data_IF_318142052562
#
_entry.id   IF_318142052562
#
_cell.length_a   1.000
_cell.length_b   1.000
_cell.length_c   1.000
_cell.angle_alpha   90.00
_cell.angle_beta   90.00
_cell.angle_gamma   90.00
#
_symmetry.space_group_name_H-M   'P 1'
#
loop_
_entity.id
_entity.type
_entity.pdbx_description
1 polymer ?
#
# COMPACT_ATOMS: atom_id res chain seq x y z
N UNK A 1 4.87 22.39 -3.62
CA UNK A 1 4.00 21.54 -4.77
C UNK A 1 2.79 22.18 -4.52
N UNK A 2 1.58 22.10 -5.44
CA UNK A 2 0.00 22.29 -5.34
C UNK A 2 -0.29 20.77 -4.88
N UNK A 3 -1.31 20.98 -3.71
CA UNK A 3 -2.29 20.00 -3.48
C UNK A 3 -3.32 19.66 -4.69
N UNK A 4 -3.38 18.48 -5.10
CA UNK A 4 -4.52 17.94 -5.85
C UNK A 4 -6.08 17.50 -5.19
N UNK A 5 -6.06 16.87 -4.46
CA UNK A 5 -6.98 16.27 -3.52
C UNK A 5 -6.18 16.02 -2.67
N UNK A 6 -6.88 15.58 -1.14
CA UNK A 6 -6.56 15.27 0.14
C UNK A 6 -7.72 14.08 0.66
N UNK A 7 -6.86 13.29 1.71
CA UNK A 7 -8.17 12.19 2.55
C UNK A 7 -7.39 12.48 3.74
N UNK A 8 -8.33 13.40 4.67
CA UNK A 8 -8.68 12.97 6.23
C UNK A 8 -8.81 11.46 6.35
N UNK A 9 -8.07 11.19 8.15
CA UNK A 9 -8.59 10.08 8.20
C UNK A 9 -8.27 8.99 7.69
N UNK A 10 -7.24 9.02 6.65
CA UNK A 10 -6.79 7.37 5.92
C UNK A 10 -5.64 6.87 6.64
N UNK A 11 -5.05 7.32 7.95
CA UNK A 11 -3.90 7.24 8.99
C UNK A 11 -2.82 6.67 8.30
N UNK A 12 -1.77 6.78 8.66
CA UNK A 12 -0.13 6.38 8.92
C UNK A 12 -0.27 5.42 7.41
N UNK A 13 0.11 5.82 6.35
CA UNK A 13 0.44 4.96 5.20
C UNK A 13 1.86 4.76 4.47
N UNK A 14 2.39 4.06 3.45
CA UNK A 14 3.36 3.76 2.65
C UNK A 14 2.59 3.90 1.10
N UNK A 15 3.22 5.08 0.64
CA UNK A 15 2.91 5.37 -0.44
C UNK A 15 3.46 4.64 -1.78
N UNK A 16 3.32 3.72 -2.87
CA UNK A 16 4.00 3.54 -3.84
C UNK A 16 3.03 3.77 -5.23
N UNK A 17 3.79 4.18 -6.70
CA UNK A 17 3.28 4.13 -7.64
C UNK A 17 3.72 2.91 -8.89
N UNK A 18 2.68 2.50 -9.00
CA UNK A 18 2.59 0.95 -9.54
C UNK A 18 2.26 1.18 -10.93
N UNK A 19 2.94 1.63 -12.63
CA UNK A 19 1.98 1.92 -13.99
C UNK A 19 1.43 3.14 -13.40
N UNK A 20 -0.16 3.11 -13.51
CA UNK A 20 -1.28 3.84 -13.79
C UNK A 20 -1.72 4.57 -12.01
N UNK A 21 -1.38 2.96 -10.92
CA UNK A 21 -1.89 3.27 -9.66
C UNK A 21 -1.13 3.66 -8.83
N UNK A 22 -1.76 4.02 -7.75
CA UNK A 22 -1.05 4.00 -6.46
C UNK A 22 -1.60 3.11 -5.48
N UNK A 23 -0.39 2.16 -4.53
CA UNK A 23 -0.42 1.32 -3.42
C UNK A 23 -0.48 2.12 -2.55
N UNK A 24 -1.00 1.98 -1.52
CA UNK A 24 -1.44 2.95 -0.12
C UNK A 24 -1.43 1.70 0.84
N UNK A 25 -0.40 0.90 1.37
CA UNK A 25 -0.16 0.29 2.69
C UNK A 25 -0.24 0.99 3.78
N UNK A 26 -1.55 0.75 5.08
CA UNK A 26 -1.26 1.65 6.47
C UNK A 26 -0.75 0.82 7.52
N UNK A 27 -0.22 1.06 8.13
CA UNK A 27 0.68 0.97 9.11
C UNK A 27 -0.39 -0.54 9.97
N UNK A 28 -1.52 -0.39 10.25
CA UNK A 28 -3.00 -1.24 10.37
C UNK A 28 -2.69 -2.36 9.53
N UNK A 29 -2.10 -2.71 8.43
CA UNK A 29 -1.96 -3.74 7.52
C UNK A 29 -2.92 -3.80 6.35
N UNK A 30 -3.86 -2.54 6.21
CA UNK A 30 -4.70 -2.09 4.81
C UNK A 30 -3.88 -1.92 3.56
N UNK A 31 -3.59 -2.65 2.44
CA UNK A 31 -3.40 -2.83 1.52
C UNK A 31 -4.88 -1.91 0.79
N UNK A 32 -4.46 -0.41 0.52
CA UNK A 32 -5.55 -0.08 -0.62
C UNK A 32 -4.67 0.53 -2.26
N UNK A 33 -5.60 0.05 -3.40
CA UNK A 33 -5.60 0.36 -4.65
C UNK A 33 -6.08 1.75 -5.19
N UNK A 34 -5.74 2.34 -5.57
CA UNK A 34 -6.28 3.70 -6.50
C UNK A 34 -5.70 4.38 -7.78
N UNK A 35 -6.68 4.26 -9.11
CA UNK A 35 -5.69 5.35 -9.70
C UNK A 35 -5.11 6.43 -9.63
N UNK A 36 -3.49 6.20 -9.92
CA UNK A 36 -2.77 7.75 -9.69
C UNK A 36 -3.00 8.84 -10.69
N UNK A 37 -3.92 9.41 -10.31
CA UNK A 37 -4.55 10.72 -10.83
C UNK A 37 -4.84 12.00 -10.29
N UNK A 38 -4.42 13.28 -10.71
CA UNK A 38 -5.03 14.14 -9.82
C UNK A 38 -6.04 14.59 -9.42
N UNK A 39 -7.62 14.14 -9.96
CA UNK A 39 -8.60 14.55 -10.25
C UNK A 39 -9.43 14.07 -9.14
N UNK A 40 -8.83 13.20 -7.92
CA UNK A 40 -9.84 12.47 -6.60
C UNK A 40 -9.12 11.09 -6.08
N UNK A 41 -8.93 10.93 -5.45
CA UNK A 41 -8.70 9.64 -4.25
C UNK A 41 -10.10 8.69 -4.85
N UNK A 42 -9.63 7.77 -5.74
CA UNK A 42 -11.13 6.65 -6.20
C UNK A 42 -10.29 5.54 -5.60
N UNK A 43 -10.41 4.89 -4.26
CA UNK A 43 -10.23 3.50 -4.39
C UNK A 43 -11.07 2.53 -5.28
N UNK A 44 -10.31 1.49 -6.10
CA UNK A 44 -10.82 -0.12 -6.88
C UNK A 44 -10.80 -0.94 -5.73
N UNK A 45 -9.96 -0.92 -4.75
CA UNK A 45 -9.59 -2.25 -4.58
C UNK A 45 -9.00 -1.67 -2.84
N UNK A 46 -9.22 -2.73 -2.12
CA UNK A 46 -8.85 -2.54 -0.55
C UNK A 46 -8.77 -4.13 0.14
N UNK A 47 -7.56 -4.40 0.95
CA UNK A 47 -7.24 -5.86 1.61
C UNK A 47 -7.07 -5.54 2.85
N UNK A 48 -7.45 -6.54 3.81
CA UNK A 48 -6.58 -6.56 5.22
C UNK A 48 -5.44 -7.59 5.16
N UNK A 49 -4.69 -7.25 4.78
CA UNK A 49 -3.19 -7.95 4.39
C UNK A 49 -2.70 -8.94 5.63
N UNK A 50 -2.50 -7.59 6.95
CA UNK A 50 -2.35 -8.75 8.62
C UNK A 50 -3.26 -7.20 9.33
N UNK A 51 -3.21 -8.34 10.69
CA UNK A 51 -3.53 -7.13 11.93
C UNK A 51 -2.73 -6.81 12.81
N UNK A 52 -1.16 -7.47 12.60
CA UNK A 52 -0.21 -6.75 12.93
C UNK A 52 0.72 -5.58 12.87
N UNK A 53 1.33 -4.89 13.16
CA UNK A 53 2.00 -3.25 12.82
C UNK A 53 2.77 -3.41 11.43
N UNK A 54 2.62 -3.15 10.59
CA UNK A 54 3.41 -3.10 9.29
C UNK A 54 4.15 -1.76 9.01
N UNK A 55 5.60 -1.48 9.50
CA UNK A 55 6.01 -0.33 10.02
C UNK A 55 6.80 -0.29 8.78
N UNK A 56 7.71 -1.30 8.37
CA UNK A 56 8.78 -1.62 7.29
C UNK A 56 8.23 -0.83 6.27
N UNK A 57 9.15 0.05 5.18
CA UNK A 57 8.69 0.44 3.76
C UNK A 57 8.62 -0.75 3.31
N UNK A 58 7.57 -0.95 2.18
CA UNK A 58 7.47 -1.79 1.50
C UNK A 58 7.81 -1.90 0.17
N UNK A 59 8.62 -3.01 -0.60
CA UNK A 59 9.33 -3.23 -1.85
C UNK A 59 8.68 -3.67 -2.78
N UNK A 60 8.05 -3.01 -4.34
CA UNK A 60 7.95 -3.80 -5.22
C UNK A 60 9.10 -4.28 -6.06
N UNK A 61 9.43 -5.43 -6.67
CA UNK A 61 9.67 -6.11 -7.75
C UNK A 61 9.64 -7.18 -8.22
N UNK A 62 9.76 -7.67 -9.53
CA UNK A 62 9.09 -8.52 -10.16
C UNK A 62 7.43 -8.84 -10.39
N UNK A 63 6.66 -7.54 -10.30
CA UNK A 63 5.18 -7.64 -9.99
C UNK A 63 4.80 -7.78 -9.03
N UNK A 64 5.43 -8.26 -7.71
CA UNK A 64 5.27 -8.29 -6.12
C UNK A 64 5.15 -7.25 -5.61
N UNK A 65 4.23 -7.36 -4.33
CA UNK A 65 4.66 -6.80 -2.99
C UNK A 65 5.31 -7.15 -2.03
N UNK A 66 6.22 -6.84 -1.39
CA UNK A 66 6.74 -7.48 -0.29
C UNK A 66 6.78 -6.51 0.37
N UNK A 67 5.81 -6.81 1.76
CA UNK A 67 6.16 -6.32 3.11
C UNK A 67 6.20 -6.69 4.22
N UNK A 68 6.59 -6.57 5.74
CA UNK A 68 6.38 -7.12 6.73
C UNK A 68 5.70 -6.54 7.75
N UNK A 69 5.06 -7.67 8.75
CA UNK A 69 4.39 -6.77 9.59
C UNK A 69 5.07 -7.38 10.85
N UNK A 70 4.93 -6.87 11.93
CA UNK A 70 5.91 -7.21 13.36
C UNK A 70 4.78 -7.58 14.18
N UNK A 71 4.77 -8.39 15.17
CA UNK A 71 4.08 -9.15 16.46
C UNK A 71 5.40 -9.35 17.51
N UNK A 72 5.45 -8.48 18.20
CA UNK A 72 6.23 -8.69 19.12
C UNK A 72 7.95 -8.17 18.46
N UNK A 73 8.51 -9.58 19.08
CA UNK A 73 9.77 -9.85 18.66
C UNK A 73 9.82 -10.26 17.13
N UNK A 74 8.57 -10.99 16.53
CA UNK A 74 8.37 -11.85 15.60
C UNK A 74 7.87 -10.93 14.36
N UNK A 75 8.02 -11.62 12.90
CA UNK A 75 7.82 -10.97 11.94
C UNK A 75 7.63 -11.84 10.68
N UNK A 76 6.10 -11.56 9.74
CA UNK A 76 5.99 -12.08 8.57
C UNK A 76 6.33 -11.53 7.40
N UNK A 77 7.14 -12.10 6.42
CA UNK A 77 7.25 -11.50 5.22
C UNK A 77 6.16 -11.76 4.37
N UNK A 78 5.62 -11.26 3.70
CA UNK A 78 4.38 -11.46 2.51
C UNK A 78 4.87 -11.17 1.09
N UNK A 79 4.63 -11.94 0.22
CA UNK A 79 4.84 -11.38 -1.46
C UNK A 79 3.64 -11.71 -1.96
N UNK A 80 2.94 -10.59 -2.46
CA UNK A 80 1.61 -10.33 -2.66
C UNK A 80 1.89 -9.93 -4.34
N UNK A 81 1.20 -10.90 -5.25
CA UNK A 81 1.15 -10.88 -6.59
C UNK A 81 0.45 -9.24 -6.76
N UNK A 82 1.01 -8.40 -7.40
CA UNK A 82 0.41 -6.90 -7.81
C UNK A 82 -0.10 -6.53 -9.14
N UNK A 83 -0.07 -6.94 -10.16
CA UNK A 83 -0.62 -7.05 -11.47
C UNK A 83 0.91 -8.27 -12.21
N UNK A 84 0.30 -8.19 -13.17
CA UNK A 84 1.24 -8.96 -14.04
C UNK A 84 2.65 -8.02 -14.21
N UNK A 85 3.63 -8.93 -14.53
CA UNK A 85 4.91 -7.96 -15.18
C UNK A 85 4.50 -7.99 -16.18
N UNK A 86 4.51 -7.05 -17.30
CA UNK A 86 4.48 -6.84 -18.63
C UNK A 86 5.80 -6.13 -19.16
#
# INVERSE_FOLDING_TARGET
GKVRWSRDEFGVAHALLVNDQILLLTIDGRLTVAPATPKAFTPIASWSISQNIVRAVPALANGRLYLRDSRNDNGTLFALRVGDSR
#
